data_IF_998972676758
#
_entry.id   IF_998972676758
#
_cell.length_a   1.000
_cell.length_b   1.000
_cell.length_c   1.000
_cell.angle_alpha   90.00
_cell.angle_beta   90.00
_cell.angle_gamma   90.00
#
_symmetry.space_group_name_H-M   'P 1'
#
loop_
_entity.id
_entity.type
_entity.pdbx_description
1 polymer ?
#
# COMPACT_ATOMS: atom_id res chain seq x y z
N UNK A 1 -37.92 14.31 30.84
CA UNK A 1 -38.25 15.73 30.25
C UNK A 1 -39.06 15.52 28.64
N UNK A 2 -40.11 15.35 28.23
CA UNK A 2 -40.86 14.99 26.94
C UNK A 2 -40.36 16.10 26.02
N UNK A 3 -39.26 15.73 25.25
CA UNK A 3 -38.76 16.40 24.26
C UNK A 3 -39.69 15.75 22.98
N UNK A 4 -40.01 17.62 22.40
CA UNK A 4 -40.84 17.20 21.17
C UNK A 4 -39.73 17.20 19.63
N UNK A 5 -40.10 16.25 18.30
CA UNK A 5 -38.86 16.17 18.02
C UNK A 5 -39.50 16.57 16.50
N UNK A 6 -39.28 17.26 15.86
CA UNK A 6 -39.11 17.83 14.37
C UNK A 6 -39.24 16.69 13.69
N UNK A 7 -39.97 15.75 12.66
CA UNK A 7 -40.24 14.70 11.84
C UNK A 7 -39.03 14.85 10.77
N UNK A 8 -38.81 16.54 10.42
CA UNK A 8 -38.46 16.52 9.05
C UNK A 8 -36.61 16.68 9.03
N UNK A 9 -36.37 16.99 10.25
CA UNK A 9 -34.73 17.06 10.50
C UNK A 9 -34.39 16.81 11.88
N UNK A 10 -35.21 15.98 12.38
CA UNK A 10 -34.80 15.14 13.71
C UNK A 10 -34.50 16.41 14.72
N UNK A 11 -34.57 17.34 15.11
CA UNK A 11 -34.28 18.56 15.43
C UNK A 11 -35.16 18.13 17.16
N UNK A 12 -34.33 18.22 18.30
CA UNK A 12 -35.09 18.16 19.38
C UNK A 12 -35.45 19.47 20.21
N UNK A 13 -36.47 19.59 20.40
CA UNK A 13 -37.01 20.67 21.44
C UNK A 13 -37.57 20.90 22.86
N UNK A 14 -37.57 21.30 23.75
CA UNK A 14 -38.16 20.93 25.13
C UNK A 14 -39.32 21.90 25.20
N UNK A 15 -39.84 22.42 24.49
CA UNK A 15 -41.43 22.76 24.27
C UNK A 15 -42.19 22.88 23.32
N UNK A 16 -43.35 22.42 23.05
CA UNK A 16 -44.08 22.11 21.94
C UNK A 16 -44.24 23.78 21.22
N UNK A 17 -43.80 24.62 21.70
CA UNK A 17 -44.18 26.12 20.91
C UNK A 17 -42.74 26.62 20.30
N UNK A 18 -41.71 25.72 20.57
CA UNK A 18 -40.31 25.50 19.97
C UNK A 18 -40.39 24.97 18.55
N UNK A 19 -41.05 23.85 18.75
CA UNK A 19 -40.97 22.83 17.56
C UNK A 19 -42.30 23.88 16.33
N UNK A 20 -43.12 24.23 16.93
CA UNK A 20 -44.09 25.19 15.91
C UNK A 20 -43.37 25.86 15.30
N UNK A 21 -42.56 26.94 16.27
CA UNK A 21 -41.94 27.77 15.43
C UNK A 21 -41.00 27.39 14.66
N UNK A 22 -40.25 26.25 14.76
CA UNK A 22 -39.20 25.52 14.06
C UNK A 22 -39.79 25.07 12.48
N UNK A 23 -40.99 24.82 12.57
CA UNK A 23 -42.09 24.15 11.23
C UNK A 23 -42.27 24.92 10.65
N UNK A 24 -43.06 26.30 11.32
CA UNK A 24 -43.60 27.62 10.81
C UNK A 24 -42.55 28.64 9.93
N UNK A 25 -41.76 28.27 10.04
CA UNK A 25 -40.09 29.19 8.92
C UNK A 25 -40.68 29.31 7.87
N UNK A 26 -40.16 30.32 7.41
CA UNK A 26 -40.34 30.87 6.07
C UNK A 26 -39.31 30.40 4.95
N UNK A 27 -38.38 29.11 5.46
CA UNK A 27 -37.27 28.37 4.79
C UNK A 27 -37.52 27.35 5.79
N UNK A 28 -38.24 26.33 5.06
CA UNK A 28 -38.04 24.75 6.04
C UNK A 28 -36.99 24.11 6.19
N UNK A 29 -37.19 23.84 7.22
CA UNK A 29 -35.73 22.66 7.89
C UNK A 29 -35.05 22.37 6.57
N UNK A 30 -33.70 21.70 6.58
CA UNK A 30 -33.30 20.74 5.54
C UNK A 30 -33.30 19.43 6.11
N UNK A 31 -33.48 18.27 5.56
CA UNK A 31 -33.55 17.04 6.05
C UNK A 31 -31.86 16.94 6.30
N UNK A 32 -31.68 16.06 7.31
CA UNK A 32 -30.15 15.63 7.27
C UNK A 32 -29.70 14.11 6.34
N UNK A 33 -29.02 15.19 5.56
CA UNK A 33 -28.72 13.68 4.55
C UNK A 33 -28.92 12.54 4.88
N UNK A 34 -28.30 12.45 6.30
CA UNK A 34 -28.46 10.82 6.87
C UNK A 34 -29.70 10.55 7.62
N UNK A 35 -30.61 11.16 7.76
CA UNK A 35 -31.66 10.75 7.79
C UNK A 35 -32.54 10.68 6.88
N UNK A 36 -32.54 11.05 5.35
CA UNK A 36 -32.76 10.54 4.01
C UNK A 36 -32.12 9.14 3.90
N UNK A 37 -31.03 9.44 3.94
CA UNK A 37 -30.27 7.54 3.65
C UNK A 37 -30.85 6.55 4.56
N UNK A 38 -30.98 6.74 5.85
CA UNK A 38 -31.87 5.87 6.41
C UNK A 38 -33.14 5.83 6.11
N UNK A 39 -34.36 6.99 6.32
CA UNK A 39 -35.36 6.56 5.22
C UNK A 39 -35.35 5.30 3.96
N UNK A 40 -34.58 5.89 2.93
CA UNK A 40 -34.29 5.49 2.20
C UNK A 40 -33.69 3.99 1.95
N UNK A 41 -33.40 3.49 3.08
CA UNK A 41 -32.33 2.34 2.95
C UNK A 41 -33.98 1.51 3.95
N UNK A 42 -34.76 2.35 4.83
CA UNK A 42 -35.56 1.39 5.01
C UNK A 42 -37.08 1.48 4.40
N UNK A 43 -37.50 1.79 3.45
CA UNK A 43 -37.63 1.51 2.27
C UNK A 43 -37.25 0.76 1.45
N UNK A 44 -36.02 0.40 1.17
CA UNK A 44 -35.55 0.00 0.08
C UNK A 44 -35.53 -2.00 0.90
N UNK A 45 -35.64 -2.33 2.28
CA UNK A 45 -35.49 -3.30 2.88
C UNK A 45 -37.15 -3.76 3.28
N UNK A 46 -38.10 -3.13 2.37
CA UNK A 46 -39.24 -3.25 2.61
C UNK A 46 -39.85 -3.75 1.48
N UNK A 47 -39.20 -3.38 0.12
CA UNK A 47 -39.83 -3.50 -1.15
C UNK A 47 -38.50 -4.90 -1.60
N UNK A 48 -37.36 -4.81 -1.54
CA UNK A 48 -35.97 -5.73 -1.52
C UNK A 48 -35.29 -6.37 -0.39
N UNK A 49 -35.39 -6.82 0.07
CA UNK A 49 -33.91 -7.02 1.32
C UNK A 49 -33.08 -7.96 0.53
N UNK A 50 -32.56 -8.46 -1.15
CA UNK A 50 -31.64 -8.11 -1.29
C UNK A 50 -30.68 -6.89 -1.76
N UNK A 51 -31.77 -5.89 -1.78
CA UNK A 51 -31.17 -4.13 -2.60
C UNK A 51 -30.53 -3.80 -1.38
N UNK A 52 -31.61 -3.64 -0.26
CA UNK A 52 -31.33 -3.24 0.60
C UNK A 52 -29.66 -3.39 1.53
N UNK A 53 -29.29 -4.73 1.31
CA UNK A 53 -28.34 -5.24 1.64
C UNK A 53 -27.11 -4.64 0.48
N UNK A 54 -27.02 -4.36 -0.39
CA UNK A 54 -25.88 -4.17 -1.68
C UNK A 54 -26.10 -2.34 -1.19
N UNK A 55 -26.89 -1.96 -0.48
CA UNK A 55 -26.77 -0.73 -0.12
C UNK A 55 -26.15 -0.07 0.98
N UNK A 56 -26.09 -0.68 2.08
CA UNK A 56 -24.86 -1.31 3.32
C UNK A 56 -23.49 -0.86 2.77
N UNK A 57 -22.93 0.18 3.78
CA UNK A 57 -21.41 0.05 3.65
C UNK A 57 -20.78 -0.88 4.13
N UNK A 58 -21.32 -2.03 4.65
CA UNK A 58 -20.97 -3.21 4.70
C UNK A 58 -21.81 -4.54 4.90
N UNK A 59 -22.06 -5.83 5.06
CA UNK A 59 -22.52 -6.53 5.28
C UNK A 59 -23.16 -6.95 6.55
N UNK A 60 -24.14 -7.49 7.59
CA UNK A 60 -24.10 -7.83 8.58
C UNK A 60 -23.21 -8.98 8.53
N UNK A 61 -23.00 -9.92 7.76
CA UNK A 61 -22.15 -10.88 8.34
C UNK A 61 -20.23 -10.17 8.41
N UNK A 62 -19.99 -9.45 7.79
CA UNK A 62 -18.65 -8.58 7.91
C UNK A 62 -18.59 -8.03 9.02
N UNK A 63 -19.66 -7.46 9.28
CA UNK A 63 -19.91 -6.97 10.64
C UNK A 63 -19.41 -7.49 12.01
N UNK A 64 -20.28 -8.89 11.68
CA UNK A 64 -20.02 -9.59 12.72
C UNK A 64 -18.56 -10.48 12.78
N UNK A 65 -18.31 -11.06 11.80
CA UNK A 65 -17.02 -11.50 11.73
C UNK A 65 -16.45 -10.89 12.47
N UNK A 66 -15.94 -9.40 11.43
CA UNK A 66 -14.95 -8.26 12.62
C UNK A 66 -15.01 -8.26 13.81
N UNK A 67 -16.00 -8.87 15.11
CA UNK A 67 -16.07 -8.46 16.06
C UNK A 67 -15.50 -9.90 16.71
N UNK A 68 -15.60 -10.85 16.03
CA UNK A 68 -15.98 -12.55 16.53
C UNK A 68 -14.37 -12.71 17.08
N UNK A 69 -13.39 -12.38 15.90
CA UNK A 69 -12.37 -12.56 15.62
C UNK A 69 -10.90 -11.33 16.11
N UNK A 70 -9.62 -11.94 16.63
CA UNK A 70 -8.83 -10.75 16.88
C UNK A 70 -8.63 -9.95 16.30
N UNK A 71 -8.27 -9.19 16.23
CA UNK A 71 -7.11 -8.13 15.51
C UNK A 71 -6.28 -8.46 14.43
N UNK A 72 -5.17 -9.53 15.70
CA UNK A 72 -3.83 -9.77 15.26
C UNK A 72 -4.33 -11.49 13.65
N UNK A 73 -5.84 -11.92 14.40
CA UNK A 73 -5.92 -13.25 13.26
C UNK A 73 -6.42 -12.47 12.06
N UNK A 74 -7.17 -11.54 12.01
CA UNK A 74 -7.69 -10.95 10.61
C UNK A 74 -6.10 -10.58 10.33
N UNK A 75 -5.20 -9.57 10.94
CA UNK A 75 -4.06 -8.95 9.98
C UNK A 75 -3.79 -10.44 9.20
N UNK A 76 -3.20 -11.75 10.43
CA UNK A 76 -2.15 -12.43 10.06
C UNK A 76 -3.34 -13.01 8.82
N UNK A 77 -4.51 -13.45 8.68
CA UNK A 77 -5.62 -13.83 7.11
C UNK A 77 -5.69 -12.89 6.07
N UNK A 78 -4.94 -11.73 6.76
CA UNK A 78 -5.17 -10.87 5.50
C UNK A 78 -6.42 -10.55 5.21
N UNK A 79 -7.70 -10.48 6.19
CA UNK A 79 -8.72 -10.55 6.15
C UNK A 79 -9.51 -8.58 6.35
N UNK A 80 -9.93 -8.44 4.85
CA UNK A 80 -10.40 -6.62 5.35
C UNK A 80 -11.19 -6.46 4.24
N UNK A 81 -12.37 -6.33 4.80
CA UNK A 81 -13.74 -5.78 4.09
C UNK A 81 -13.85 -4.61 3.39
N UNK A 82 -14.53 -4.69 2.22
CA UNK A 82 -14.07 -3.41 1.76
C UNK A 82 -15.22 -2.86 1.32
N UNK A 83 -15.11 -1.32 1.77
CA UNK A 83 -16.32 0.00 1.81
C UNK A 83 -17.51 0.06 0.65
N UNK A 84 -18.34 0.30 0.54
CA UNK A 84 -18.96 0.73 -0.39
C UNK A 84 -18.96 1.57 -1.17
N UNK A 85 -18.29 2.81 -0.94
CA UNK A 85 -17.61 3.52 -1.73
C UNK A 85 -16.63 3.32 -2.72
N UNK A 86 -15.72 2.36 -2.25
CA UNK A 86 -14.26 1.54 -3.10
C UNK A 86 -14.76 1.06 -3.81
N UNK A 87 -16.16 -0.40 -3.69
CA UNK A 87 -16.70 -1.21 -4.40
C UNK A 87 -17.09 -0.25 -5.45
N UNK A 88 -17.90 0.60 -5.23
CA UNK A 88 -18.63 1.72 -6.43
C UNK A 88 -18.16 2.79 -7.47
N UNK A 89 -16.61 2.85 -6.51
CA UNK A 89 -15.54 3.49 -7.54
C UNK A 89 -15.16 1.94 -8.42
N UNK A 90 -14.79 1.48 -8.03
CA UNK A 90 -14.10 -0.15 -8.89
C UNK A 90 -15.24 -0.51 -10.07
N UNK A 91 -16.67 -0.24 -9.82
CA UNK A 91 -17.97 -0.52 -10.46
C UNK A 91 -18.05 0.60 -11.66
N UNK A 92 -17.85 1.62 -11.71
CA UNK A 92 -17.85 2.77 -12.28
C UNK A 92 -16.65 2.57 -13.29
N UNK A 93 -15.63 2.88 -12.68
CA UNK A 93 -14.33 2.72 -13.75
C UNK A 93 -14.45 1.70 -14.66
N UNK A 94 -15.44 -0.06 -14.38
CA UNK A 94 -14.86 -0.45 -15.40
C UNK A 94 -16.36 -0.11 -16.35
N UNK A 95 -17.54 0.28 -15.86
CA UNK A 95 -18.49 0.59 -16.27
C UNK A 95 -18.33 1.63 -17.83
N UNK A 96 -17.46 2.97 -17.55
CA UNK A 96 -16.43 3.62 -18.53
C UNK A 96 -15.27 2.93 -19.24
N UNK A 97 -14.77 1.85 -18.65
CA UNK A 97 -14.62 0.98 -20.03
C UNK A 97 -15.19 0.76 -21.20
N UNK A 98 -16.52 0.25 -20.69
CA UNK A 98 -17.62 -0.13 -21.06
C UNK A 98 -17.56 -2.09 -21.13
N UNK A 99 -17.13 -2.18 -19.92
CA UNK A 99 -16.51 -4.09 -19.51
C UNK A 99 -18.28 -4.68 -19.47
N UNK A 100 -18.44 -5.58 -20.07
CA UNK A 100 -19.34 -6.92 -20.42
C UNK A 100 -19.36 -7.96 -20.10
N UNK A 101 -18.77 -8.50 -18.73
CA UNK A 101 -18.09 -9.78 -18.53
C UNK A 101 -19.69 -10.72 -19.22
N UNK A 102 -19.19 -11.67 -19.79
CA UNK A 102 -19.83 -13.04 -19.64
C UNK A 102 -19.80 -14.03 -18.12
N UNK A 103 -18.35 -14.14 -17.46
CA UNK A 103 -18.07 -14.76 -16.62
C UNK A 103 -16.99 -13.97 -15.63
N UNK A 104 -17.55 -14.14 -14.61
CA UNK A 104 -16.77 -13.32 -13.13
C UNK A 104 -16.33 -14.23 -12.57
N UNK A 105 -15.63 -14.39 -12.04
CA UNK A 105 -14.61 -14.35 -10.29
C UNK A 105 -14.22 -13.44 -10.18
N UNK A 106 -14.49 -13.40 -8.17
CA UNK A 106 -14.07 -13.29 -7.29
C UNK A 106 -13.17 -14.20 -6.29
N UNK A 107 -11.99 -14.45 -6.29
CA UNK A 107 -11.09 -15.10 -5.99
C UNK A 107 -10.92 -15.37 -4.41
N UNK A 108 -11.62 -14.59 -3.63
CA UNK A 108 -11.32 -14.22 -2.19
C UNK A 108 -12.68 -13.45 -1.88
N UNK A 109 -13.77 -13.92 -1.91
CA UNK A 109 -14.70 -13.29 -1.42
C UNK A 109 -15.53 -12.74 -0.28
N UNK A 110 -15.14 -13.45 0.56
CA UNK A 110 -15.27 -13.02 2.13
C UNK A 110 -16.42 -13.15 2.77
N UNK A 111 -17.36 -11.97 2.54
CA UNK A 111 -18.36 -12.04 3.37
C UNK A 111 -19.41 -11.57 1.88
N UNK A 112 -19.23 -11.83 0.44
CA UNK A 112 -19.51 -11.62 -0.78
C UNK A 112 -20.13 -10.32 -0.90
N UNK A 113 -19.47 -8.90 -0.83
CA UNK A 113 -20.08 -7.84 -0.99
C UNK A 113 -19.90 -7.19 -2.47
N UNK A 114 -18.74 -7.77 -2.88
CA UNK A 114 -18.29 -7.62 -4.74
C UNK A 114 -19.01 -8.60 -5.17
N UNK A 115 -19.55 -9.81 -4.80
CA UNK A 115 -20.71 -10.76 -5.80
C UNK A 115 -21.69 -10.42 -5.41
N UNK A 116 -22.48 -10.14 -4.93
CA UNK A 116 -23.18 -9.27 -4.52
C UNK A 116 -23.61 -7.92 -5.40
N UNK A 117 -22.83 -7.09 -5.50
CA UNK A 117 -22.61 -5.73 -6.28
C UNK A 117 -22.61 -6.26 -7.70
N UNK A 118 -21.71 -7.53 -8.31
CA UNK A 118 -21.19 -8.21 -9.34
C UNK A 118 -22.52 -8.69 -9.87
N UNK A 119 -23.77 -9.44 -9.19
CA UNK A 119 -25.20 -9.85 -9.59
C UNK A 119 -25.73 -8.69 -10.06
N UNK A 120 -25.54 -7.67 -9.16
CA UNK A 120 -26.64 -6.72 -9.37
C UNK A 120 -26.34 -6.12 -10.94
N UNK A 121 -25.11 -5.89 -11.27
CA UNK A 121 -24.83 -4.62 -12.25
C UNK A 121 -24.87 -5.92 -13.42
N UNK A 122 -24.18 -7.08 -13.48
CA UNK A 122 -24.00 -7.69 -14.77
C UNK A 122 -25.22 -8.87 -14.64
N UNK A 123 -26.42 -8.93 -14.05
CA UNK A 123 -27.43 -9.98 -14.33
C UNK A 123 -27.62 -11.39 -14.91
N UNK A 124 -26.65 -10.96 -16.23
CA UNK A 124 -26.85 -12.26 -16.95
C UNK A 124 -25.52 -12.96 -17.25
N UNK A 125 -24.59 -12.34 -16.29
CA UNK A 125 -23.00 -13.06 -16.10
C UNK A 125 -22.77 -14.46 -15.18
N UNK A 126 -22.68 -15.30 -15.62
CA UNK A 126 -22.05 -16.29 -14.86
C UNK A 126 -20.96 -16.05 -13.81
N UNK A 127 -21.31 -15.95 -12.14
CA UNK A 127 -20.34 -15.60 -11.25
C UNK A 127 -20.00 -16.73 -10.32
N UNK A 128 -18.33 -16.40 -10.29
CA UNK A 128 -17.38 -17.75 -9.39
C UNK A 128 -17.28 -17.09 -8.16
N UNK A 129 -17.26 -17.31 -6.90
CA UNK A 129 -16.96 -17.08 -5.86
C UNK A 129 -16.21 -18.19 -5.15
N UNK A 130 -14.80 -17.70 -4.89
CA UNK A 130 -13.92 -19.00 -4.47
C UNK A 130 -13.71 -18.07 -2.80
N UNK A 131 -13.42 -18.57 -1.76
CA UNK A 131 -13.47 -18.24 -0.28
C UNK A 131 -12.76 -19.69 0.54
N UNK A 132 -11.80 -19.67 0.74
CA UNK A 132 -10.84 -20.36 1.90
C UNK A 132 -11.90 -20.65 3.06
N UNK A 133 -11.88 -19.36 4.16
CA UNK A 133 -12.18 -19.58 5.37
C UNK A 133 -13.91 -20.24 5.51
N UNK A 134 -14.13 -21.19 5.70
CA UNK A 134 -15.51 -22.07 6.13
C UNK A 134 -16.35 -21.13 6.70
N UNK A 135 -16.37 -20.21 7.39
CA UNK A 135 -17.13 -19.09 8.05
C UNK A 135 -17.52 -18.42 7.30
N UNK A 136 -16.57 -17.75 6.40
CA UNK A 136 -16.77 -16.61 5.47
C UNK A 136 -17.82 -17.12 4.30
N UNK A 137 -17.22 -18.19 3.89
CA UNK A 137 -18.02 -19.20 3.18
C UNK A 137 -19.35 -19.54 3.27
N UNK A 138 -19.80 -19.89 4.73
CA UNK A 138 -21.05 -20.18 5.31
C UNK A 138 -21.42 -18.96 5.32
N UNK A 139 -21.47 -17.90 5.17
CA UNK A 139 -21.74 -16.60 5.80
C UNK A 139 -22.72 -15.88 4.11
N UNK A 140 -22.61 -16.51 3.17
CA UNK A 140 -23.38 -16.36 1.91
C UNK A 140 -23.68 -17.50 1.08
N UNK A 141 -25.52 -17.01 1.04
CA UNK A 141 -25.79 -18.11 0.19
C UNK A 141 -26.26 -17.17 -0.94
N UNK A 142 -25.79 -17.31 -2.26
CA UNK A 142 -26.29 -16.60 -3.80
C UNK A 142 -26.95 -17.50 -4.59
N UNK A 143 -28.14 -17.56 -4.72
CA UNK A 143 -28.56 -18.58 -5.76
C UNK A 143 -28.23 -18.02 -7.32
N UNK A 144 -27.67 -19.02 -8.23
CA UNK A 144 -27.88 -18.55 -9.41
C UNK A 144 -26.15 -18.50 -9.31
N UNK A 145 -24.98 -18.77 -8.84
CA UNK A 145 -23.59 -18.55 -8.57
C UNK A 145 -22.80 -19.70 -8.58
N UNK A 146 -21.98 -19.52 -8.65
CA UNK A 146 -20.93 -21.18 -8.05
C UNK A 146 -19.86 -20.72 -7.23
N UNK A 147 -20.20 -21.13 -6.01
CA UNK A 147 -19.63 -20.66 -4.65
C UNK A 147 -18.71 -21.75 -4.42
N UNK A 148 -17.27 -22.09 -4.36
CA UNK A 148 -16.24 -23.07 -3.86
C UNK A 148 -15.48 -22.54 -2.63
N UNK A 149 -15.91 -23.32 -1.39
CA UNK A 149 -14.71 -23.34 -0.50
C UNK A 149 -13.36 -23.74 -0.65
N UNK A 150 -12.56 -23.36 -1.15
CA UNK A 150 -11.34 -24.07 -1.84
C UNK A 150 -10.35 -22.90 -1.25
N UNK A 151 -8.41 -23.22 -1.46
CA UNK A 151 -7.82 -22.62 -1.32
C UNK A 151 -8.13 -21.71 -3.02
N UNK A 152 -7.67 -20.65 -3.40
CA UNK A 152 -7.87 -20.01 -4.35
C UNK A 152 -6.77 -20.44 -5.28
N UNK A 153 -5.46 -20.54 -4.94
CA UNK A 153 -4.21 -21.32 -5.62
C UNK A 153 -4.51 -22.66 -5.96
N UNK A 154 -5.73 -23.24 -5.83
CA UNK A 154 -5.97 -24.56 -6.28
C UNK A 154 -7.34 -24.74 -6.95
N UNK A 155 -7.70 -23.40 -7.32
CA UNK A 155 -8.73 -22.85 -8.25
C UNK A 155 -8.66 -23.27 -9.92
N UNK A 156 -9.89 -23.57 -10.65
CA UNK A 156 -9.00 -24.00 -12.09
C UNK A 156 -10.59 -23.10 -12.77
N UNK A 157 -10.24 -22.11 -13.44
CA UNK A 157 -11.71 -21.86 -14.27
C UNK A 157 -10.43 -20.51 -15.67
N UNK A 158 -11.29 -20.39 -16.41
CA UNK A 158 -11.47 -19.34 -17.23
C UNK A 158 -12.55 -18.21 -17.41
N UNK A 159 -12.24 -16.96 -17.08
CA UNK A 159 -13.17 -15.85 -16.82
C UNK A 159 -12.97 -14.68 -17.65
N UNK A 160 -13.82 -13.69 -17.70
CA UNK A 160 -13.73 -12.86 -18.89
C UNK A 160 -13.41 -11.77 -17.76
N UNK A 161 -14.00 -11.60 -16.58
CA UNK A 161 -13.78 -10.44 -15.61
C UNK A 161 -12.91 -11.01 -14.06
N UNK A 162 -12.42 -11.01 -13.46
CA UNK A 162 -11.76 -10.93 -12.23
C UNK A 162 -11.35 -9.85 -11.19
N UNK A 163 -12.41 -9.67 -10.08
CA UNK A 163 -12.20 -8.69 -9.18
C UNK A 163 -12.31 -8.64 -8.22
N UNK A 164 -12.40 -7.94 -6.96
CA UNK A 164 -11.98 -8.06 -5.88
C UNK A 164 -10.98 -7.54 -4.70
N UNK A 165 -11.19 -7.84 -3.80
CA UNK A 165 -9.85 -7.48 -2.72
C UNK A 165 -8.97 -8.48 -2.40
N UNK A 166 -7.79 -9.02 -3.15
CA UNK A 166 -7.44 -10.00 -2.76
C UNK A 166 -6.76 -9.80 -0.96
N UNK A 167 -5.97 -10.78 -0.55
CA UNK A 167 -5.76 -10.81 1.11
C UNK A 167 -4.33 -10.37 1.06
N UNK A 168 -3.86 -9.68 2.13
CA UNK A 168 -2.70 -9.21 2.67
C UNK A 168 -1.68 -9.49 3.25
N UNK A 169 -0.90 -10.88 3.48
CA UNK A 169 -0.13 -10.64 4.04
C UNK A 169 1.03 -11.71 3.54
N UNK A 170 2.22 -11.72 4.15
CA UNK A 170 3.08 -12.12 4.10
C UNK A 170 3.34 -13.83 4.20
N UNK A 171 3.11 -14.26 3.30
CA UNK A 171 3.01 -16.08 2.86
C UNK A 171 4.29 -16.77 3.85
N UNK A 172 5.44 -16.67 3.98
CA UNK A 172 6.74 -16.99 4.45
C UNK A 172 7.06 -16.48 5.73
N UNK A 173 6.11 -15.46 6.28
CA UNK A 173 6.60 -15.26 7.69
C UNK A 173 6.75 -15.93 8.75
N UNK A 174 7.88 -16.39 9.63
CA UNK A 174 7.97 -16.92 10.54
C UNK A 174 8.55 -18.72 9.92
N UNK A 175 8.53 -18.30 8.59
CA UNK A 175 9.17 -20.05 8.17
C UNK A 175 10.82 -20.05 7.82
N UNK A 176 11.26 -21.21 8.02
CA UNK A 176 12.33 -21.64 7.94
C UNK A 176 13.49 -20.96 6.86
N UNK A 177 14.25 -21.03 6.36
CA UNK A 177 15.32 -20.58 5.74
C UNK A 177 15.05 -21.40 3.99
N UNK A 178 14.55 -23.02 4.59
CA UNK A 178 14.88 -24.17 3.38
C UNK A 178 13.16 -23.73 2.99
N UNK A 179 12.32 -23.51 4.12
CA UNK A 179 11.16 -23.08 3.07
C UNK A 179 11.34 -21.89 2.44
N UNK A 180 11.85 -20.96 2.92
CA UNK A 180 11.49 -19.56 2.19
C UNK A 180 12.18 -19.76 0.71
N UNK A 181 13.13 -20.22 0.81
CA UNK A 181 14.02 -21.10 -0.91
C UNK A 181 12.80 -21.26 -1.42
N UNK A 182 12.14 -22.52 -0.98
CA UNK A 182 11.04 -23.04 -1.91
C UNK A 182 10.05 -22.00 -2.47
N UNK A 183 9.89 -21.45 -1.37
CA UNK A 183 8.71 -20.11 -1.85
C UNK A 183 9.30 -19.50 -2.96
N UNK A 184 10.38 -18.79 -2.51
CA UNK A 184 11.23 -18.44 -3.43
C UNK A 184 11.08 -18.73 -5.12
N UNK A 185 11.79 -20.08 -5.44
CA UNK A 185 11.12 -20.34 -6.49
C UNK A 185 9.70 -20.87 -7.20
N UNK A 186 9.38 -21.13 -6.17
CA UNK A 186 7.58 -20.84 -6.59
C UNK A 186 6.69 -19.58 -6.83
N UNK A 187 7.73 -18.49 -6.74
CA UNK A 187 6.69 -17.20 -6.70
C UNK A 187 8.14 -16.59 -7.61
N UNK A 188 8.79 -16.78 -8.22
CA UNK A 188 9.86 -16.48 -8.63
C UNK A 188 9.89 -15.53 -10.07
N UNK A 189 8.34 -15.73 -10.89
CA UNK A 189 8.49 -14.89 -11.82
C UNK A 189 7.57 -13.63 -11.48
N UNK A 190 7.30 -13.51 -10.16
CA UNK A 190 6.06 -12.07 -9.79
C UNK A 190 6.64 -11.61 -8.82
N UNK A 191 7.63 -12.16 -7.73
CA UNK A 191 8.24 -11.63 -7.00
C UNK A 191 9.50 -12.29 -6.32
N UNK A 192 10.98 -11.52 -6.19
CA UNK A 192 12.24 -11.90 -5.40
C UNK A 192 11.98 -11.81 -3.68
N UNK A 193 11.28 -11.27 -2.84
CA UNK A 193 11.47 -11.31 -1.53
C UNK A 193 10.27 -11.06 -1.40
N UNK A 194 9.96 -10.87 0.31
CA UNK A 194 8.62 -10.29 0.98
C UNK A 194 7.46 -10.52 0.33
N UNK A 195 7.04 -11.86 -0.06
CA UNK A 195 6.11 -12.39 -0.68
C UNK A 195 4.57 -12.18 -0.08
N UNK A 196 4.33 -11.05 -0.80
CA UNK A 196 2.64 -10.94 -0.35
C UNK A 196 2.03 -11.55 -1.20
N UNK A 197 0.78 -12.50 -0.34
CA UNK A 197 0.19 -13.06 -1.09
C UNK A 197 -0.72 -12.41 -2.41
N UNK A 198 -1.01 -11.06 -1.82
CA UNK A 198 -1.54 -10.50 -3.44
C UNK A 198 -1.37 -10.46 -4.48
N UNK A 199 0.45 -10.33 -4.55
CA UNK A 199 0.89 -10.66 -6.09
C UNK A 199 0.99 -12.10 -6.69
N UNK A 200 0.92 -13.08 -5.78
CA UNK A 200 0.60 -14.45 -6.03
C UNK A 200 -0.95 -14.91 -6.82
N UNK A 201 -1.92 -14.15 -6.38
CA UNK A 201 -3.37 -13.98 -6.43
C UNK A 201 -3.31 -12.90 -7.82
N UNK A 202 -2.86 -12.04 -8.15
CA UNK A 202 -2.62 -11.18 -9.38
C UNK A 202 -1.79 -12.15 -10.89
N UNK A 203 -0.77 -12.55 -10.07
CA UNK A 203 0.02 -13.14 -11.12
C UNK A 203 -0.95 -14.41 -11.83
N UNK A 204 -1.52 -15.57 -10.70
CA UNK A 204 -2.30 -16.57 -11.23
C UNK A 204 -3.36 -15.84 -11.99
N UNK A 205 -4.19 -15.11 -11.44
CA UNK A 205 -5.54 -14.58 -12.16
C UNK A 205 -5.04 -14.02 -13.95
N UNK A 206 -4.03 -13.35 -13.92
CA UNK A 206 -3.55 -12.97 -15.18
C UNK A 206 -3.15 -14.04 -15.98
N UNK A 207 -2.18 -14.47 -15.55
CA UNK A 207 -1.74 -16.01 -16.39
C UNK A 207 -2.65 -16.84 -16.66
N UNK A 208 -3.26 -17.14 -15.75
CA UNK A 208 -3.95 -18.62 -15.65
C UNK A 208 -5.91 -18.72 -15.91
N UNK A 209 -6.24 -17.92 -15.66
CA UNK A 209 -7.50 -17.35 -15.19
C UNK A 209 -8.41 -16.39 -16.24
N UNK A 210 -7.31 -15.27 -17.01
CA UNK A 210 -8.78 -14.47 -17.39
C UNK A 210 -8.22 -15.20 -19.27
N UNK A 211 -9.59 -15.10 -20.07
CA UNK A 211 -8.98 -14.51 -21.38
C UNK A 211 -8.41 -13.67 -22.22
N UNK A 212 -7.88 -13.80 -22.83
CA UNK A 212 -7.53 -13.01 -23.92
C UNK A 212 -8.12 -11.90 -24.17
N UNK A 213 -7.78 -10.57 -23.95
CA UNK A 213 -8.72 -9.49 -23.67
C UNK A 213 -9.98 -9.45 -22.74
N UNK A 214 -9.89 -10.12 -22.05
CA UNK A 214 -10.18 -10.21 -20.20
C UNK A 214 -9.96 -9.12 -19.38
N UNK A 215 -10.59 -8.84 -18.60
CA UNK A 215 -10.07 -7.66 -17.28
C UNK A 215 -9.97 -7.96 -15.97
N UNK A 216 -8.87 -7.27 -15.30
CA UNK A 216 -8.96 -7.80 -13.68
C UNK A 216 -9.11 -6.38 -13.16
N UNK A 217 -10.05 -6.34 -12.46
CA UNK A 217 -9.55 -5.14 -11.09
C UNK A 217 -9.97 -5.42 -9.68
N UNK A 218 -8.39 -5.33 -9.52
CA UNK A 218 -8.39 -5.28 -8.03
C UNK A 218 -8.30 -3.75 -7.38
N UNK A 219 -8.14 -4.49 -5.40
CA UNK A 219 -8.03 -3.09 -5.06
C UNK A 219 -6.73 -3.55 -4.42
N UNK A 220 -5.92 -2.87 -4.30
CA UNK A 220 -4.47 -3.43 -3.43
C UNK A 220 -3.53 -2.39 -3.18
N UNK A 221 -2.47 -2.74 -2.01
CA UNK A 221 -1.57 -1.94 -1.30
C UNK A 221 -0.69 -1.34 -2.53
N UNK A 222 -0.60 0.05 -2.19
CA UNK A 222 0.39 0.63 -3.20
C UNK A 222 1.70 0.34 -2.89
N UNK A 223 2.22 -0.68 -2.17
CA UNK A 223 3.17 -1.63 -2.42
C UNK A 223 3.98 -2.16 -3.43
N UNK A 224 2.38 -2.11 -4.76
CA UNK A 224 3.17 -2.68 -5.94
C UNK A 224 3.92 -1.64 -6.64
N UNK A 225 3.49 -0.22 -6.54
CA UNK A 225 3.98 0.79 -7.59
C UNK A 225 5.95 0.46 -7.43
N UNK A 226 6.29 0.27 -6.26
CA UNK A 226 8.02 0.74 -5.87
C UNK A 226 8.51 -0.27 -5.22
N UNK A 227 7.88 -1.10 -4.88
CA UNK A 227 8.19 -2.12 -3.97
C UNK A 227 9.39 -3.08 -4.55
N UNK A 228 10.37 -3.12 -4.47
CA UNK A 228 12.03 -3.69 -5.06
C UNK A 228 11.30 -5.40 -5.35
N UNK A 229 10.58 -6.03 -4.22
CA UNK A 229 10.70 -6.97 -4.16
C UNK A 229 9.69 -7.41 -5.49
N UNK A 230 8.43 -6.81 -6.10
CA UNK A 230 7.29 -6.66 -6.98
C UNK A 230 7.75 -6.71 -8.38
N UNK A 231 9.28 -5.95 -8.99
CA UNK A 231 9.56 -5.81 -9.83
C UNK A 231 8.90 -6.98 -11.10
N UNK A 232 9.51 -8.28 -10.93
CA UNK A 232 9.11 -8.67 -11.71
C UNK A 232 7.04 -9.03 -12.24
N UNK A 233 6.44 -8.83 -11.13
CA UNK A 233 5.13 -8.32 -11.30
C UNK A 233 4.48 -7.29 -12.20
N UNK A 234 5.38 -6.13 -12.27
CA UNK A 234 5.73 -4.97 -12.69
C UNK A 234 5.80 -5.10 -14.18
N UNK A 235 6.75 -6.00 -14.40
CA UNK A 235 7.51 -6.03 -15.90
C UNK A 235 6.19 -7.30 -16.15
N UNK A 236 5.78 -8.02 -15.78
CA UNK A 236 4.92 -9.20 -16.36
C UNK A 236 3.74 -8.00 -16.43
N UNK A 237 3.27 -7.11 -15.99
CA UNK A 237 2.04 -6.28 -16.01
C UNK A 237 2.33 -5.26 -17.25
N UNK A 238 3.90 -4.74 -17.43
CA UNK A 238 4.30 -3.62 -18.27
C UNK A 238 4.28 -4.57 -19.66
N UNK A 239 4.91 -5.82 -19.99
CA UNK A 239 4.81 -6.82 -20.99
C UNK A 239 3.41 -6.60 -21.80
N UNK A 240 2.13 -7.62 -21.18
CA UNK A 240 1.51 -8.84 -20.76
C UNK A 240 0.14 -7.90 -20.90
N UNK A 241 0.05 -6.57 -20.12
CA UNK A 241 -1.30 -5.96 -19.97
C UNK A 241 -1.52 -4.63 -20.88
N UNK A 242 -2.40 -3.82 -20.46
CA UNK A 242 -3.22 -2.70 -21.01
C UNK A 242 -3.18 -1.82 -19.12
N UNK A 243 -2.93 -0.96 -18.72
CA UNK A 243 -3.53 -0.37 -17.39
C UNK A 243 -4.13 0.75 -18.01
N UNK A 244 -5.72 0.42 -17.26
CA UNK A 244 -6.50 1.39 -17.48
C UNK A 244 -7.05 2.15 -16.46
N UNK A 245 -6.61 1.63 -15.34
CA UNK A 245 -7.04 2.62 -13.97
C UNK A 245 -5.91 2.10 -13.13
N UNK A 246 -5.46 3.02 -12.79
CA UNK A 246 -4.42 3.19 -11.29
C UNK A 246 -5.13 4.70 -10.07
N UNK A 247 -5.64 4.07 -9.53
CA UNK A 247 -6.44 5.27 -9.01
C UNK A 247 -6.11 5.17 -7.42
N UNK A 248 -5.38 5.99 -6.45
CA UNK A 248 -4.88 5.92 -5.45
C UNK A 248 -6.41 6.18 -4.49
N UNK A 249 -6.55 5.38 -3.50
CA UNK A 249 -7.53 5.71 -2.63
C UNK A 249 -7.12 6.03 -0.91
N UNK A 250 -6.77 7.19 -0.87
CA UNK A 250 -6.79 7.88 0.59
C UNK A 250 -7.70 7.30 1.23
N UNK A 251 -7.23 7.12 2.78
CA UNK A 251 -8.53 7.13 3.79
C UNK A 251 -9.45 5.77 3.21
N UNK A 252 -9.43 4.90 2.96
CA UNK A 252 -10.90 3.91 1.85
C UNK A 252 -11.67 3.69 3.26
N UNK A 253 -11.35 3.75 4.47
CA UNK A 253 -12.48 3.18 5.40
C UNK A 253 -12.22 1.93 5.50
N UNK A 254 -11.51 1.41 5.58
CA UNK A 254 -10.95 -0.08 6.23
C UNK A 254 -11.18 0.34 7.85
N UNK A 255 -11.35 -0.82 8.22
CA UNK A 255 -11.78 -0.77 9.99
C UNK A 255 -10.76 -0.59 10.83
N UNK A 256 -9.83 -1.62 10.23
CA UNK A 256 -8.55 -1.89 11.38
C UNK A 256 -6.93 -1.45 10.06
N UNK A 257 -7.01 -0.93 9.31
CA UNK A 257 -5.78 0.05 8.78
C UNK A 257 -6.13 1.08 7.98
N UNK A 258 -4.75 2.13 8.50
CA UNK A 258 -4.88 3.44 7.81
C UNK A 258 -4.18 3.51 6.43
N UNK A 259 -3.98 2.04 5.43
CA UNK A 259 -3.32 1.66 4.46
C UNK A 259 -4.40 2.38 3.48
N UNK A 260 -3.44 3.20 2.45
CA UNK A 260 -3.85 4.07 1.48
C UNK A 260 -4.02 2.66 0.59
N UNK A 261 -4.89 2.34 -0.67
CA UNK A 261 -4.88 1.54 -1.46
C UNK A 261 -4.79 1.62 -2.94
N UNK A 262 -5.05 1.31 -3.86
CA UNK A 262 -4.87 1.52 -4.69
C UNK A 262 -6.00 0.85 -5.86
N UNK A 263 -6.63 1.77 -6.43
CA UNK A 263 -7.91 0.41 -7.64
C UNK A 263 -6.96 0.51 -8.70
N UNK A 264 -6.77 -0.98 -9.36
CA UNK A 264 -5.74 -1.66 -10.27
C UNK A 264 -7.14 -1.59 -11.22
N UNK A 265 -6.96 -1.32 -12.54
CA UNK A 265 -7.92 -1.77 -13.70
C UNK A 265 -6.96 -2.21 -14.60
N UNK A 266 -6.67 -4.01 -14.84
CA UNK A 266 -5.69 -3.80 -15.95
C UNK A 266 -6.40 -4.91 -17.12
N UNK A 267 -6.15 -5.00 -18.41
CA UNK A 267 -6.93 -5.51 -19.23
C UNK A 267 -5.57 -7.05 -20.16
N UNK A 268 -5.79 -8.11 -20.28
CA UNK A 268 -5.11 -8.93 -20.40
C UNK A 268 -4.42 -8.92 -21.84
N UNK A 269 -4.46 -7.57 -22.48
CA UNK A 269 -3.51 -6.96 -24.02
C UNK A 269 -2.93 -5.52 -23.74
N UNK A 270 -2.01 -6.23 -24.19
CA UNK A 270 -1.17 -4.90 -24.67
C UNK A 270 -1.39 -3.67 -25.65
N UNK A 271 -1.72 -3.11 -25.22
CA UNK A 271 -2.19 -1.58 -26.28
C UNK A 271 -1.21 -0.56 -25.82
N UNK A 272 -0.96 0.24 -24.72
CA UNK A 272 -0.11 1.28 -24.47
C UNK A 272 0.66 1.30 -23.17
N UNK A 273 1.46 2.04 -22.54
CA UNK A 273 2.41 1.76 -21.50
C UNK A 273 2.21 2.97 -20.80
N UNK A 274 0.49 3.24 -20.48
CA UNK A 274 0.07 4.54 -19.43
C UNK A 274 0.56 3.91 -18.05
N UNK A 275 0.47 4.86 -17.21
CA UNK A 275 0.83 4.32 -15.76
C UNK A 275 1.91 3.42 -15.48
N UNK A 276 3.04 3.74 -16.95
CA UNK A 276 4.06 2.67 -16.82
C UNK A 276 5.37 3.46 -16.58
N UNK A 277 6.25 3.77 -15.98
CA UNK A 277 7.58 4.44 -15.93
C UNK A 277 8.50 3.28 -15.62
N UNK A 278 9.53 3.64 -17.44
CA UNK A 278 10.73 2.40 -17.71
C UNK A 278 11.78 3.76 -17.41
N UNK A 279 12.79 2.92 -15.89
CA UNK A 279 13.90 3.92 -16.15
C UNK A 279 14.77 3.41 -17.02
N UNK A 280 16.20 4.10 -16.96
CA UNK A 280 17.61 3.61 -17.59
C UNK A 280 17.82 2.25 -17.81
N UNK A 281 17.62 2.27 -16.34
CA UNK A 281 18.31 0.97 -15.91
C UNK A 281 17.73 -0.32 -15.87
N UNK A 282 16.82 -0.19 -16.64
CA UNK A 282 15.42 -1.43 -16.99
C UNK A 282 14.30 -2.15 -15.63
N UNK A 283 14.59 -0.84 -14.94
CA UNK A 283 13.42 -0.82 -13.73
C UNK A 283 12.25 -0.38 -13.80
N UNK A 284 11.12 -1.05 -13.15
CA UNK A 284 9.70 -0.56 -14.05
C UNK A 284 8.69 -0.51 -12.97
N UNK A 285 8.20 0.54 -12.77
CA UNK A 285 7.70 1.55 -11.86
C UNK A 285 6.02 1.33 -12.63
N UNK A 286 5.00 1.43 -11.59
CA UNK A 286 3.60 1.87 -11.75
C UNK A 286 3.07 3.36 -10.92
N UNK A 287 2.94 3.98 -12.13
CA UNK A 287 2.37 5.36 -11.10
C UNK A 287 1.42 6.21 -11.77
N UNK A 288 0.41 6.87 -10.90
CA UNK A 288 -0.60 7.72 -11.59
C UNK A 288 0.16 9.06 -12.06
N UNK A 289 1.25 9.23 -11.72
CA UNK A 289 1.88 10.22 -12.33
C UNK A 289 3.05 10.25 -13.62
N UNK A 290 2.60 9.43 -14.29
CA UNK A 290 3.80 8.82 -15.42
C UNK A 290 3.78 9.44 -16.19
N UNK A 291 3.17 10.55 -16.67
CA UNK A 291 3.31 11.42 -17.44
C UNK A 291 4.21 12.46 -16.79
N UNK A 292 4.07 12.99 -15.53
CA UNK A 292 4.73 14.53 -15.50
C UNK A 292 6.10 13.72 -14.85
N UNK A 293 6.42 12.34 -14.56
CA UNK A 293 7.11 11.94 -13.84
C UNK A 293 8.24 11.52 -15.12
N UNK A 294 7.73 10.96 -16.39
CA UNK A 294 8.59 11.05 -18.06
C UNK A 294 8.94 12.62 -18.52
N UNK A 295 8.55 13.46 -18.20
CA UNK A 295 8.59 14.76 -18.26
C UNK A 295 10.01 15.54 -17.55
N UNK A 296 9.62 15.17 -16.48
CA UNK A 296 10.60 15.57 -15.27
C UNK A 296 12.29 14.90 -15.33
N UNK A 297 12.11 13.34 -15.89
CA UNK A 297 13.29 12.78 -15.84
C UNK A 297 14.20 13.07 -17.17
N UNK A 298 13.64 13.84 -18.47
CA UNK A 298 14.23 13.97 -19.63
C UNK A 298 15.63 14.94 -19.30
N UNK A 299 16.75 14.22 -20.01
CA UNK A 299 18.07 15.06 -20.07
C UNK A 299 18.65 14.56 -18.40
N UNK A 300 17.92 14.21 -17.22
CA UNK A 300 18.58 13.82 -16.47
C UNK A 300 19.59 12.90 -16.20
N UNK A 301 20.77 12.48 -15.12
CA UNK A 301 21.13 11.38 -14.66
C UNK A 301 20.91 10.73 -13.21
N UNK A 302 21.65 9.51 -12.77
CA UNK A 302 21.18 9.11 -11.41
C UNK A 302 22.75 9.41 -10.84
N UNK A 303 22.29 8.92 -9.72
CA UNK A 303 23.46 8.89 -8.70
C UNK A 303 24.57 7.53 -9.15
N UNK A 304 23.68 6.77 -9.80
CA UNK A 304 24.59 5.85 -10.32
C UNK A 304 25.57 5.86 -11.20
N UNK A 305 25.15 6.53 -12.28
CA UNK A 305 25.65 7.07 -13.03
C UNK A 305 26.52 7.65 -13.32
N UNK A 306 26.70 8.20 -11.81
CA UNK A 306 27.75 9.45 -11.37
C UNK A 306 28.89 8.45 -10.65
N UNK A 307 28.55 6.96 -10.81
CA UNK A 307 29.68 6.20 -9.90
C UNK A 307 29.32 6.53 -8.25
N UNK A 308 28.74 7.19 -7.86
CA UNK A 308 28.15 7.02 -6.50
C UNK A 308 27.11 5.37 -6.09
N UNK A 309 27.78 5.23 -4.86
CA UNK A 309 27.09 3.97 -4.48
C UNK A 309 25.73 4.99 -3.32
N UNK A 310 24.55 3.78 -3.00
CA UNK A 310 23.69 4.36 -2.01
C UNK A 310 23.52 2.93 -1.10
N UNK A 311 23.82 2.78 -0.14
CA UNK A 311 23.18 2.13 1.12
C UNK A 311 22.29 2.33 1.86
N UNK A 312 21.46 1.27 2.58
CA UNK A 312 21.07 1.95 4.05
C UNK A 312 21.87 1.71 5.07
N UNK A 313 22.03 1.93 6.28
CA UNK A 313 22.63 2.27 7.22
C UNK A 313 22.40 0.95 7.79
N UNK A 314 23.35 0.09 8.27
CA UNK A 314 23.32 -1.24 8.84
C UNK A 314 22.81 -0.77 10.23
N UNK A 315 22.57 -0.14 10.92
CA UNK A 315 22.10 -0.29 12.76
C UNK A 315 20.64 -0.76 12.79
N UNK A 316 20.15 -1.60 13.56
CA UNK A 316 18.49 -1.65 14.00
C UNK A 316 18.66 -1.34 15.41
N UNK A 317 18.75 -0.36 15.38
CA UNK A 317 18.64 0.16 16.91
C UNK A 317 18.33 -0.75 18.08
N UNK A 318 16.59 -1.42 17.65
CA UNK A 318 16.08 -2.34 18.95
C UNK A 318 16.21 -3.17 18.85
N UNK A 319 17.20 -3.56 18.16
CA UNK A 319 18.06 -5.47 18.26
C UNK A 319 19.46 -4.77 19.18
N UNK A 320 20.03 -3.95 19.11
CA UNK A 320 21.36 -4.13 19.44
C UNK A 320 21.49 -2.79 20.43
N UNK A 321 20.28 -2.83 21.56
CA UNK A 321 20.01 -2.01 22.42
C UNK A 321 21.76 -1.79 23.72
N UNK A 322 22.02 -3.61 24.05
CA UNK A 322 23.13 -3.65 24.35
C UNK A 322 24.54 -2.98 24.31
N UNK A 323 24.62 -2.33 22.98
CA UNK A 323 25.84 -2.18 22.17
C UNK A 323 25.51 -0.52 22.15
N UNK A 324 24.18 0.50 22.25
CA UNK A 324 23.96 1.97 22.57
C UNK A 324 24.92 2.43 23.82
N UNK A 325 25.35 3.14 23.58
CA UNK A 325 26.43 4.11 24.75
C UNK A 325 26.27 5.88 24.90
N UNK A 326 26.53 6.33 26.16
CA UNK A 326 26.54 7.75 25.53
C UNK A 326 27.69 8.15 25.03
N UNK A 327 28.80 7.72 24.99
CA UNK A 327 30.22 7.97 24.28
C UNK A 327 30.68 6.92 22.89
N UNK A 328 31.67 6.83 22.37
CA UNK A 328 31.53 6.08 21.62
C UNK A 328 31.92 6.94 20.13
N UNK A 329 31.69 5.67 19.21
CA UNK A 329 31.48 6.35 17.66
C UNK A 329 29.71 6.75 17.63
N UNK A 330 29.55 7.69 16.57
CA UNK A 330 28.39 8.57 16.56
C UNK A 330 27.60 7.72 15.40
N UNK A 331 26.32 7.33 16.39
CA UNK A 331 25.18 6.81 15.40
C UNK A 331 23.92 7.80 14.79
N UNK A 332 23.99 7.83 13.79
CA UNK A 332 23.02 8.84 13.16
C UNK A 332 21.60 8.26 12.73
N UNK A 333 20.71 8.61 13.19
CA UNK A 333 19.48 8.07 13.43
C UNK A 333 18.55 9.37 12.26
N UNK A 334 17.70 8.76 11.66
CA UNK A 334 16.83 9.63 10.47
C UNK A 334 16.41 11.27 11.17
N UNK A 335 16.12 11.03 12.78
CA UNK A 335 15.85 12.32 13.19
C UNK A 335 17.19 13.48 13.61
N UNK A 336 17.97 12.88 13.12
CA UNK A 336 19.77 13.51 13.48
C UNK A 336 19.24 14.77 12.22
N UNK A 337 18.46 14.30 11.06
CA UNK A 337 18.78 15.17 9.53
C UNK A 337 17.76 15.94 9.56
N UNK A 338 17.56 17.33 9.70
CA UNK A 338 17.10 18.45 10.32
C UNK A 338 17.50 19.82 9.01
N UNK A 339 16.08 19.89 8.26
CA UNK A 339 16.27 21.23 7.59
C UNK A 339 18.14 21.10 7.23
N UNK A 340 18.69 20.41 5.89
CA UNK A 340 19.95 20.56 5.82
C UNK A 340 21.01 20.05 6.95
N UNK A 341 20.76 20.03 8.27
CA UNK A 341 21.37 19.95 9.46
C UNK A 341 21.85 18.79 10.24
N UNK A 342 23.13 18.25 9.88
CA UNK A 342 22.98 17.34 11.34
C UNK A 342 22.60 17.30 13.07
N UNK A 343 21.40 17.45 13.37
CA UNK A 343 21.36 17.61 14.53
C UNK A 343 21.67 16.37 15.81
N UNK A 344 22.76 16.15 16.43
CA UNK A 344 22.97 15.44 17.14
C UNK A 344 22.36 15.30 18.95
N UNK A 345 21.97 14.54 19.66
CA UNK A 345 21.00 14.41 20.89
C UNK A 345 20.48 12.97 20.98
N UNK A 346 20.17 12.52 22.31
CA UNK A 346 19.70 11.52 22.44
C UNK A 346 18.34 11.91 22.04
N UNK A 347 17.56 10.64 21.64
CA UNK A 347 16.59 10.84 21.00
C UNK A 347 15.05 9.90 22.17
N UNK A 348 14.51 10.67 22.73
CA UNK A 348 13.20 9.87 23.16
C UNK A 348 12.16 8.82 22.39
N UNK A 349 12.43 7.91 22.59
CA UNK A 349 11.52 6.62 21.50
C UNK A 349 10.03 6.40 22.33
N UNK A 350 9.58 6.82 23.15
CA UNK A 350 8.81 6.52 24.17
C UNK A 350 8.94 5.15 24.85
N UNK A 351 7.69 4.23 24.60
CA UNK A 351 7.23 2.97 24.99
C UNK A 351 9.07 2.02 24.27
N UNK A 352 9.67 2.42 23.57
CA UNK A 352 10.92 1.58 22.79
C UNK A 352 11.81 2.05 23.37
N UNK A 353 11.66 3.05 24.49
CA UNK A 353 13.12 3.19 25.48
C UNK A 353 13.97 4.79 24.68
N UNK A 354 15.06 5.08 25.17
CA UNK A 354 15.67 5.68 24.42
C UNK A 354 16.59 5.54 23.64
N UNK A 355 16.73 6.44 22.55
CA UNK A 355 17.88 6.08 21.20
C UNK A 355 19.36 7.24 22.11
N UNK A 356 20.21 6.28 22.12
CA UNK A 356 21.77 7.23 22.79
C UNK A 356 22.01 7.41 21.11
N UNK A 357 22.49 8.32 21.06
CA UNK A 357 23.49 8.88 20.11
C UNK A 357 25.05 8.08 19.85
N UNK A 358 25.26 7.26 20.41
CA UNK A 358 26.86 6.28 20.39
C UNK A 358 26.43 4.88 20.24
N UNK A 359 27.40 4.69 19.54
CA UNK A 359 27.28 3.15 19.42
C UNK A 359 28.73 2.56 20.11
N UNK A 360 29.31 1.35 20.92
CA UNK A 360 30.02 0.67 20.89
C UNK A 360 31.52 0.89 19.63
N UNK A 361 32.79 1.78 19.46
CA UNK A 361 33.58 1.05 18.31
C UNK A 361 33.46 0.10 17.32
N UNK A 362 33.52 -1.15 18.12
CA UNK A 362 33.25 -2.54 17.07
C UNK A 362 31.64 -2.69 17.21
N UNK A 363 31.06 -2.48 16.38
CA UNK A 363 29.60 -2.85 16.34
C UNK A 363 29.52 -4.15 15.53
N UNK A 364 28.73 -5.26 16.36
CA UNK A 364 28.08 -6.15 15.53
C UNK A 364 26.96 -6.60 15.12
N UNK A 365 26.07 -6.66 13.86
CA UNK A 365 25.38 -7.24 13.78
C UNK A 365 24.64 -8.14 14.20
N UNK A 366 23.44 -8.28 15.26
CA UNK A 366 22.92 -9.75 15.23
C UNK A 366 22.11 -10.41 14.19
N UNK A 367 22.95 -11.50 13.86
CA UNK A 367 22.28 -12.37 12.47
C UNK A 367 20.79 -12.77 13.59
N UNK A 368 19.91 -13.02 12.30
CA UNK A 368 18.51 -13.04 12.85
C UNK A 368 18.30 -14.70 12.81
N UNK A 369 19.16 -15.46 12.61
CA UNK A 369 19.21 -16.98 12.94
C UNK A 369 20.62 -17.27 14.04
N UNK A 370 20.18 -18.02 15.08
CA UNK A 370 20.73 -17.65 16.18
C UNK A 370 21.99 -19.01 16.47
N UNK A 371 22.30 -19.65 15.00
CA UNK A 371 23.44 -20.47 15.24
C UNK A 371 24.76 -19.07 14.77
N UNK A 372 24.66 -18.42 13.82
CA UNK A 372 25.84 -17.70 13.27
C UNK A 372 26.37 -16.51 13.99
N UNK A 373 27.45 -16.44 14.25
CA UNK A 373 28.55 -15.55 14.77
C UNK A 373 27.90 -14.34 14.41
N UNK A 374 28.18 -13.04 15.55
CA UNK A 374 28.01 -11.91 15.38
C UNK A 374 28.70 -10.96 14.39
N UNK A 375 27.97 -10.37 13.14
CA UNK A 375 29.44 -10.08 12.26
C UNK A 375 29.61 -8.32 12.19
N UNK A 376 30.69 -8.46 12.44
CA UNK A 376 31.19 -6.95 12.44
C UNK A 376 30.88 -5.97 11.92
N UNK A 377 30.79 -4.95 11.74
CA UNK A 377 30.34 -4.06 10.72
C UNK A 377 31.46 -3.17 10.99
N UNK A 378 31.92 -2.28 9.48
CA UNK A 378 32.99 -1.27 9.48
C UNK A 378 31.93 -0.50 9.67
N UNK A 379 32.69 0.90 10.58
CA UNK A 379 31.96 2.54 10.07
C UNK A 379 32.24 2.90 8.67
N UNK A 380 31.26 3.82 8.72
CA UNK A 380 31.13 5.02 7.64
C UNK A 380 32.16 6.07 8.06
N UNK A 381 33.16 6.06 7.16
CA UNK A 381 34.15 7.69 7.04
C UNK A 381 34.25 8.43 5.95
N UNK A 382 34.43 9.45 5.96
CA UNK A 382 34.66 10.83 4.84
C UNK A 382 33.33 11.21 4.91
N UNK A 383 33.52 12.30 3.28
CA UNK A 383 32.53 12.59 2.51
C UNK A 383 31.34 12.15 1.84
N UNK A 384 29.96 12.22 2.97
CA UNK A 384 29.14 11.79 2.34
C UNK A 384 27.42 12.02 2.45
N UNK A 385 26.31 12.04 1.74
CA UNK A 385 25.22 12.21 2.19
C UNK A 385 24.35 11.42 2.71
N UNK A 386 24.11 12.02 3.81
CA UNK A 386 22.53 10.91 4.49
C UNK A 386 21.68 11.71 4.26
N UNK A 387 20.50 10.90 3.51
CA UNK A 387 18.95 11.03 3.26
C UNK A 387 17.84 10.10 4.42
N UNK A 388 17.30 10.71 4.99
CA UNK A 388 16.02 9.90 5.98
C UNK A 388 15.31 9.45 4.83
N UNK A 389 15.31 8.18 5.39
CA UNK A 389 14.64 7.13 3.97
C UNK A 389 12.87 7.20 4.24
N UNK A 390 12.37 7.69 5.78
CA UNK A 390 10.97 7.71 5.72
C UNK A 390 10.43 6.41 6.79
N UNK A 391 9.49 6.09 7.11
CA UNK A 391 8.62 4.91 7.66
C UNK A 391 7.86 4.08 7.39
N UNK A 392 7.06 4.41 5.74
CA UNK A 392 6.31 3.55 5.63
C UNK A 392 5.04 3.98 5.96
N UNK A 393 4.93 5.16 6.55
CA UNK A 393 3.18 5.13 6.95
C UNK A 393 2.83 6.41 6.32
N UNK A 394 1.69 6.00 5.30
CA UNK A 394 1.12 7.12 5.14
C UNK A 394 1.66 7.67 3.72
N UNK A 395 1.88 7.53 2.57
CA UNK A 395 2.37 8.10 1.99
C UNK A 395 2.67 9.91 1.69
N UNK A 396 1.60 10.33 1.83
CA UNK A 396 1.19 11.88 2.26
C UNK A 396 2.17 12.62 3.42
N UNK A 397 3.13 12.08 4.11
CA UNK A 397 3.85 12.61 4.71
C UNK A 397 5.26 12.46 5.13
N UNK A 398 5.91 11.56 3.99
CA UNK A 398 7.33 11.80 3.70
C UNK A 398 7.82 13.14 3.41
N UNK A 399 8.68 13.53 4.40
CA UNK A 399 9.65 14.93 4.32
C UNK A 399 10.60 14.09 3.71
N UNK A 400 11.38 14.50 2.31
CA UNK A 400 12.91 14.43 1.89
C UNK A 400 13.80 15.23 2.85
N UNK A 401 14.41 15.04 3.54
CA UNK A 401 15.41 15.51 3.66
C UNK A 401 16.99 14.98 3.45
N UNK A 402 17.93 15.81 3.65
CA UNK A 402 19.07 15.42 3.15
C UNK A 402 19.90 15.91 4.31
N UNK A 403 21.44 15.71 4.48
CA UNK A 403 22.36 16.28 5.00
C UNK A 403 23.51 16.13 4.16
N UNK A 404 24.73 16.77 3.80
CA UNK A 404 26.63 16.15 3.48
C UNK A 404 26.90 16.71 4.58
N UNK A 405 27.75 15.43 4.66
CA UNK A 405 28.69 15.43 6.23
C UNK A 405 29.95 15.22 5.90
N UNK A 406 31.58 15.09 6.23
CA UNK A 406 32.67 14.82 6.24
C UNK A 406 32.75 14.66 7.59
N UNK A 407 32.89 13.35 7.99
CA UNK A 407 33.52 12.77 9.57
C UNK A 407 34.30 11.57 9.29
N UNK A 408 35.10 11.41 10.72
CA UNK A 408 36.00 10.68 10.20
C UNK A 408 35.52 9.30 10.93
N UNK A 409 34.87 9.04 11.38
CA UNK A 409 33.84 7.72 12.15
C UNK A 409 32.67 7.94 12.72
N UNK A 410 31.88 7.35 11.83
CA UNK A 410 30.01 6.79 12.57
C UNK A 410 29.66 5.50 12.12
N UNK A 411 28.04 5.51 12.62
CA UNK A 411 27.34 4.37 11.95
C UNK A 411 25.50 4.91 11.69
N UNK A 412 25.46 4.43 10.53
CA UNK A 412 24.10 5.18 10.19
C UNK A 412 22.84 4.03 10.57
N UNK A 413 21.66 4.28 11.40
CA UNK A 413 20.85 4.06 11.40
C UNK A 413 19.68 2.75 10.16
N UNK A 414 19.39 2.00 10.38
CA UNK A 414 18.88 1.08 9.13
C UNK A 414 17.03 2.82 8.87
N UNK A 415 17.30 3.83 8.89
CA UNK A 415 16.29 4.26 8.78
C UNK A 415 16.53 5.78 7.78
N UNK A 416 17.93 5.46 7.83
CA UNK A 416 19.55 6.49 6.88
C UNK A 416 19.60 5.76 5.94
N UNK A 417 19.41 6.78 4.31
CA UNK A 417 20.07 6.01 3.86
C UNK A 417 21.48 6.60 3.48
N UNK A 418 22.56 6.36 2.95
CA UNK A 418 23.52 6.42 2.75
C UNK A 418 24.40 7.08 1.63
N UNK A 419 24.57 7.75 0.82
CA UNK A 419 25.49 8.20 -0.47
C UNK A 419 27.03 8.47 -0.32
N UNK A 420 27.36 7.54 -0.60
CA UNK A 420 28.98 7.34 -0.84
C UNK A 420 29.66 7.41 -2.35
N UNK A 421 30.81 8.23 -2.44
CA UNK A 421 31.80 7.91 -3.51
C UNK A 421 32.25 6.52 -3.90
N UNK A 422 31.94 5.96 -5.04
CA UNK A 422 32.33 4.23 -5.23
C UNK A 422 34.36 4.39 -5.28
N UNK A 423 34.61 5.81 -5.40
CA UNK A 423 35.87 5.61 -5.49
C UNK A 423 36.29 6.74 -4.62
N UNK A 424 37.72 7.47 -4.21
CA UNK A 424 38.23 8.62 -3.74
C UNK A 424 37.74 9.83 -5.35
N UNK A 425 38.19 9.63 -6.67
CA UNK A 425 37.99 10.34 -7.48
C UNK A 425 36.62 10.89 -7.88
N UNK A 426 35.62 10.21 -7.76
CA UNK A 426 34.19 10.74 -7.89
C UNK A 426 33.71 11.56 -6.74
N UNK A 427 34.45 11.82 -5.68
CA UNK A 427 34.13 12.20 -4.49
C UNK A 427 33.29 14.06 -4.53
N UNK A 428 33.63 14.34 -5.64
CA UNK A 428 32.99 15.64 -6.42
C UNK A 428 31.72 15.47 -6.89
N UNK A 429 31.57 14.41 -7.08
CA UNK A 429 29.74 14.07 -7.70
C UNK A 429 29.48 14.35 -6.60
N UNK A 430 29.14 14.38 -5.61
CA UNK A 430 28.32 14.72 -4.50
C UNK A 430 27.93 16.33 -4.68
N UNK A 431 28.83 17.22 -4.80
CA UNK A 431 28.32 18.49 -5.11
C UNK A 431 27.11 18.42 -6.07
N UNK A 432 27.53 17.73 -6.99
CA UNK A 432 26.12 17.62 -8.00
C UNK A 432 24.86 17.09 -7.26
N UNK A 433 25.35 16.33 -6.74
CA UNK A 433 24.04 15.41 -6.02
C UNK A 433 23.12 16.51 -4.58
N UNK A 434 24.21 17.10 -3.97
CA UNK A 434 23.40 18.16 -3.09
C UNK A 434 22.65 19.07 -4.07
N UNK A 435 23.24 19.76 -5.08
CA UNK A 435 22.92 20.82 -5.99
C UNK A 435 21.47 20.53 -6.26
N UNK A 436 21.43 19.15 -6.68
CA UNK A 436 20.49 18.63 -7.11
C UNK A 436 18.87 18.40 -6.11
N UNK A 437 19.73 17.85 -5.39
CA UNK A 437 18.62 17.55 -3.58
C UNK A 437 18.08 18.84 -3.46
N UNK A 438 19.34 20.16 -3.58
CA UNK A 438 18.28 21.57 -3.13
C UNK A 438 17.66 22.14 -4.37
N UNK A 439 17.11 21.37 -5.37
CA UNK A 439 16.12 21.85 -6.36
C UNK A 439 15.12 21.53 -6.10
N UNK A 440 13.92 22.36 -6.37
CA UNK A 440 12.04 22.22 -6.37
C UNK A 440 11.92 20.78 -7.32
N UNK A 441 12.33 20.68 -8.10
CA UNK A 441 12.38 19.55 -9.11
C UNK A 441 12.16 18.00 -8.21
N UNK A 442 13.31 17.68 -7.36
CA UNK A 442 14.04 16.31 -6.51
C UNK A 442 12.49 16.29 -6.01
N UNK A 443 12.15 17.95 -4.89
CA UNK A 443 11.24 17.27 -4.27
C UNK A 443 9.98 17.22 -4.91
N UNK A 444 9.40 17.56 -6.19
CA UNK A 444 8.44 17.06 -6.83
C UNK A 444 8.05 15.79 -7.62
N UNK A 445 9.36 15.71 -7.59
CA UNK A 445 9.72 14.20 -7.85
C UNK A 445 9.34 12.78 -6.75
N UNK A 446 10.06 13.06 -5.78
CA UNK A 446 9.77 12.50 -4.32
C UNK A 446 8.20 12.26 -4.01
N UNK A 447 7.74 13.62 -4.37
CA UNK A 447 6.41 13.46 -3.89
C UNK A 447 5.69 12.63 -4.82
N UNK A 448 5.45 13.01 -5.76
CA UNK A 448 4.75 11.92 -6.98
C UNK A 448 5.26 10.30 -7.63
N UNK A 449 6.65 10.36 -6.88
CA UNK A 449 7.16 8.97 -6.91
C UNK A 449 7.16 8.01 -6.25
N UNK A 450 7.13 8.70 -5.03
CA UNK A 450 7.48 7.55 -3.43
C UNK A 450 5.95 7.03 -3.20
N UNK A 451 5.41 6.41 -3.53
CA UNK A 451 4.17 5.60 -2.89
C UNK A 451 3.62 4.95 -2.21
N UNK A 452 4.90 4.69 -1.26
CA UNK A 452 4.73 3.85 0.24
C UNK A 452 4.73 4.76 1.18
N UNK A 453 5.58 5.87 1.12
CA UNK A 453 5.89 6.71 2.40
C UNK A 453 7.43 6.28 2.68
N UNK A 454 8.54 5.58 2.05
CA UNK A 454 9.90 5.21 2.34
C UNK A 454 10.37 5.36 1.16
N UNK A 455 11.50 6.31 0.52
CA UNK A 455 12.85 5.55 -0.18
C UNK A 455 13.85 4.70 0.13
N UNK A 456 13.56 4.04 -0.52
CA UNK A 456 14.59 2.89 -0.49
C UNK A 456 16.29 3.53 -1.38
N UNK A 457 17.14 3.16 -0.44
CA UNK A 457 18.58 3.06 -1.20
C UNK A 457 18.68 2.47 -2.83
N UNK A 458 18.36 1.98 -3.08
CA UNK A 458 18.03 1.11 -4.61
C UNK A 458 17.21 2.40 -5.59
N UNK A 459 16.13 2.98 -5.00
CA UNK A 459 15.37 4.02 -5.79
C UNK A 459 16.20 5.41 -5.48
N UNK A 460 16.73 5.59 -4.63
CA UNK A 460 17.73 6.80 -4.29
C UNK A 460 18.74 6.76 -5.51
N UNK A 461 19.34 5.44 -5.59
CA UNK A 461 20.76 5.42 -6.45
C UNK A 461 20.44 5.45 -7.72
N UNK A 462 19.02 4.55 -8.40
CA UNK A 462 18.93 4.38 -9.83
C UNK A 462 18.11 4.94 -10.08
N UNK A 463 16.98 5.52 -9.63
CA UNK A 463 15.72 6.48 -9.48
C UNK A 463 15.48 7.92 -9.64
N UNK A 464 16.05 8.17 -8.51
CA UNK A 464 16.02 9.81 -8.11
C UNK A 464 16.65 10.45 -9.40
N UNK A 465 16.06 11.35 -10.13
CA UNK A 465 16.85 12.31 -10.84
C UNK A 465 17.85 13.29 -10.52
N UNK A 466 19.38 13.71 -11.01
CA UNK A 466 19.99 14.06 -10.36
C UNK A 466 19.98 15.71 -11.69
N UNK A 467 19.67 16.72 -11.50
CA UNK A 467 19.46 17.60 -12.22
C UNK A 467 20.55 18.59 -12.52
#
# INVERSE_FOLDING_TARGET
MATHVCERCGGAFPRKSGLTSHMNRKSPCKVPTQLIQQQVNQALIQVAPELAVATAEFREPSVKFHTSISKEDRQDQGIFFTPKKVRDLLFEELAKLGVKPKKILEPSFGTGEFLLDAKRIYPQAEIHGVEKNADLFNSLKLPGTTLVNADFMDWNGIVDLVLGNPPFFVMDAGKSYKEKKIFQQKYAECMTGGRNIYVAFLHKCLKEHLTDDGYLAFILPTSLFNCVYYEPMRKYIAEKTTVHCLKMIAKPGFHDTLQDVVLLILQKKKSHDNFILKTTNGNTYLTPFYKELRELLKGTTTIENLNLGAKTGDVVWNQVKDQLRDEGVLLIYSNNIQNGKLVTGNINAGKKGEKKQYIKENFCRKEPTGDNEPTGVEPLTGKTILVNRGYGNNGNNYSFNFVTVDLQKYYAENHVNVIYPKTTAHADNLKRVEKSFNDERTSQFIKWFVGNGALSARELQCVVPIF
#
